data_IF_982042646810
#
_entry.id   IF_982042646810
#
_cell.length_a   1.000
_cell.length_b   1.000
_cell.length_c   1.000
_cell.angle_alpha   90.00
_cell.angle_beta   90.00
_cell.angle_gamma   90.00
#
_symmetry.space_group_name_H-M   'P 1'
#
loop_
_entity.id
_entity.type
_entity.pdbx_description
1 polymer ?
#
# COMPACT_ATOMS: atom_id res chain seq x y z
N UNK A 1 -2.72 16.09 -30.75
CA UNK A 1 -2.65 14.64 -30.13
C UNK A 1 -3.42 13.15 -31.13
N UNK A 2 -2.63 12.98 -31.65
CA UNK A 2 -3.26 11.35 -32.20
C UNK A 2 -3.77 10.47 -31.26
N UNK A 3 -4.74 9.89 -31.41
CA UNK A 3 -5.66 9.04 -30.52
C UNK A 3 -4.48 7.35 -30.33
N UNK A 4 -4.06 7.18 -30.85
CA UNK A 4 -2.80 6.24 -31.00
C UNK A 4 -1.72 6.74 -30.19
N UNK A 5 -1.10 7.75 -30.05
CA UNK A 5 -0.73 8.19 -29.12
C UNK A 5 -0.87 8.38 -27.03
N UNK A 6 -1.60 8.50 -27.38
CA UNK A 6 -2.58 8.17 -25.80
C UNK A 6 -2.85 6.91 -25.37
N UNK A 7 -3.24 6.05 -26.36
CA UNK A 7 -3.56 4.81 -25.81
C UNK A 7 -2.16 3.68 -25.22
N UNK A 8 -0.75 4.11 -26.29
CA UNK A 8 0.13 3.62 -26.08
C UNK A 8 0.84 4.41 -24.45
N UNK A 9 0.71 5.53 -24.33
CA UNK A 9 0.85 5.68 -23.22
C UNK A 9 0.16 5.30 -22.18
N UNK A 10 -0.69 5.60 -22.25
CA UNK A 10 -2.06 4.18 -21.14
C UNK A 10 -1.58 2.96 -20.54
N UNK A 11 -0.77 1.88 -22.04
CA UNK A 11 -0.44 0.92 -21.80
C UNK A 11 0.83 0.86 -20.94
N UNK A 12 1.61 1.73 -21.62
CA UNK A 12 2.87 1.81 -20.53
C UNK A 12 2.59 2.31 -19.17
N UNK A 13 1.90 3.05 -18.87
CA UNK A 13 2.09 3.40 -17.56
C UNK A 13 1.06 2.31 -16.76
N UNK A 14 0.41 1.55 -17.54
CA UNK A 14 0.08 -0.07 -16.67
C UNK A 14 0.63 -0.79 -16.43
N UNK A 15 1.55 -1.38 -17.42
CA UNK A 15 2.83 -1.78 -17.61
C UNK A 15 3.64 -1.73 -16.07
N UNK A 16 4.16 -0.48 -16.23
CA UNK A 16 5.09 0.29 -15.43
C UNK A 16 4.53 0.36 -13.67
N UNK A 17 3.09 0.18 -13.53
CA UNK A 17 2.50 0.22 -12.17
C UNK A 17 2.10 -1.35 -11.71
N UNK A 18 2.61 -2.21 -12.56
CA UNK A 18 2.06 -3.53 -12.54
C UNK A 18 3.45 -3.96 -11.98
N UNK A 19 4.47 -3.73 -13.02
CA UNK A 19 5.85 -4.27 -12.24
C UNK A 19 6.06 -3.61 -10.62
N UNK A 20 6.16 -2.25 -10.57
CA UNK A 20 6.35 -1.76 -9.74
C UNK A 20 5.64 -2.54 -8.12
N UNK A 21 4.21 -2.85 -8.91
CA UNK A 21 3.36 -3.63 -7.79
C UNK A 21 4.09 -5.09 -7.84
N UNK A 22 4.26 -5.92 -8.63
CA UNK A 22 5.01 -7.12 -8.48
C UNK A 22 6.13 -7.24 -7.91
N UNK A 23 7.01 -5.98 -7.57
CA UNK A 23 7.53 -5.61 -6.32
C UNK A 23 7.60 -5.47 -4.93
N UNK A 24 6.09 -5.76 -4.83
CA UNK A 24 5.33 -5.33 -3.40
C UNK A 24 5.69 -6.01 -2.01
N UNK A 25 6.57 -7.11 -2.49
CA UNK A 25 7.57 -7.58 -1.41
C UNK A 25 8.76 -7.01 -0.69
N UNK A 26 9.32 -6.08 -1.35
CA UNK A 26 10.23 -5.43 -0.82
C UNK A 26 10.17 -4.38 -0.43
N UNK A 27 8.47 -3.56 -0.33
CA UNK A 27 7.88 -2.69 0.52
C UNK A 27 7.80 -2.73 1.94
N UNK A 28 7.43 -3.90 2.10
CA UNK A 28 6.89 -4.74 3.11
C UNK A 28 7.68 -4.48 4.65
N UNK A 29 9.07 -4.78 4.66
CA UNK A 29 10.00 -4.23 5.77
C UNK A 29 9.87 -2.91 6.10
N UNK A 30 9.61 -2.32 5.20
CA UNK A 30 9.51 -0.81 5.55
C UNK A 30 7.92 -0.55 6.04
N UNK A 31 6.95 -1.36 5.62
CA UNK A 31 5.68 -0.92 5.60
C UNK A 31 5.36 -1.49 7.61
N UNK A 32 5.94 -2.82 8.04
CA UNK A 32 5.94 -3.20 9.06
C UNK A 32 6.75 -2.49 10.48
N UNK A 33 7.99 -1.73 9.61
CA UNK A 33 8.99 -0.44 10.31
C UNK A 33 7.80 0.72 11.11
N UNK A 34 7.01 1.17 9.77
CA UNK A 34 6.22 2.06 9.88
C UNK A 34 4.69 1.70 11.00
N UNK A 35 4.53 0.69 11.23
CA UNK A 35 3.31 0.12 11.78
C UNK A 35 4.14 0.30 13.21
N UNK A 36 5.12 -0.44 13.33
CA UNK A 36 5.72 -0.89 14.76
C UNK A 36 6.13 0.72 15.67
N UNK A 37 6.52 1.68 14.54
CA UNK A 37 6.60 2.95 15.41
C UNK A 37 5.11 3.21 15.78
N UNK A 38 3.93 3.39 14.88
CA UNK A 38 2.85 4.16 15.19
C UNK A 38 2.03 2.76 16.30
N UNK A 39 1.82 1.58 16.05
CA UNK A 39 1.32 0.78 16.68
C UNK A 39 1.87 0.02 17.78
N UNK A 40 3.21 -0.25 17.83
CA UNK A 40 4.41 -0.69 18.68
C UNK A 40 4.04 -1.90 17.61
N UNK A 41 5.23 -3.49 18.15
CA UNK A 41 4.99 -4.77 17.24
C UNK A 41 3.76 -5.12 17.44
N UNK A 42 3.29 -5.34 16.02
CA UNK A 42 2.22 -6.25 16.33
C UNK A 42 2.14 -7.30 15.10
N UNK A 43 1.37 -8.27 15.27
CA UNK A 43 0.74 -9.50 14.27
C UNK A 43 0.78 -8.19 13.27
N UNK A 44 1.41 -8.44 11.78
CA UNK A 44 0.76 -7.80 10.37
C UNK A 44 1.03 -9.02 9.20
N UNK A 45 -0.38 -8.85 8.57
CA UNK A 45 -0.90 -9.90 7.63
C UNK A 45 -0.93 -9.05 6.33
N UNK A 46 -0.67 -9.98 5.16
CA UNK A 46 -0.63 -9.74 3.92
C UNK A 46 -1.95 -10.24 3.45
N UNK A 47 -2.94 -10.04 2.96
CA UNK A 47 -4.10 -10.47 2.11
C UNK A 47 -4.37 -10.17 1.02
N UNK A 48 -6.03 -10.67 0.49
CA UNK A 48 -6.35 -10.03 -0.76
C UNK A 48 -5.58 -10.11 -2.26
N UNK A 49 -5.50 -9.85 -3.24
CA UNK A 49 -5.36 -10.10 -5.18
C UNK A 49 -4.06 -10.68 -4.66
N UNK A 50 -3.07 -10.02 -3.85
CA UNK A 50 -1.37 -10.38 -4.08
C UNK A 50 -1.02 -11.72 -3.84
N UNK A 51 -2.17 -11.80 -2.66
CA UNK A 51 -1.33 -13.61 -2.22
C UNK A 51 -2.28 -14.64 -2.83
N UNK A 52 -3.22 -14.17 -3.60
CA UNK A 52 -4.08 -15.18 -4.92
C UNK A 52 -3.60 -14.99 -5.97
N UNK A 53 -2.56 -14.62 -6.22
CA UNK A 53 -1.91 -14.17 -7.74
C UNK A 53 -3.09 -14.05 -8.20
N UNK A 54 -4.14 -13.35 -8.31
CA UNK A 54 -4.72 -12.81 -9.10
C UNK A 54 -4.88 -11.42 -9.24
N UNK A 55 -3.47 -10.29 -9.44
CA UNK A 55 -2.79 -9.32 -9.47
C UNK A 55 -3.33 -8.83 -10.72
N UNK A 56 -4.02 -7.37 -10.67
CA UNK A 56 -3.86 -6.64 -12.24
C UNK A 56 -3.18 -4.80 -11.80
N UNK A 57 -2.67 -4.65 -12.99
CA UNK A 57 -2.04 -3.23 -12.82
C UNK A 57 -3.29 -2.07 -12.14
N UNK A 58 -4.21 -2.71 -11.58
CA UNK A 58 -5.38 -1.71 -10.93
C UNK A 58 -5.47 -2.12 -9.39
N UNK A 59 -4.76 -3.11 -8.88
CA UNK A 59 -4.55 -4.13 -7.61
C UNK A 59 -3.71 -3.50 -6.56
N UNK A 60 -4.19 -2.83 -5.43
CA UNK A 60 -3.08 -2.76 -4.23
C UNK A 60 -2.79 -3.61 -3.46
N UNK A 61 -1.63 -3.56 -2.59
CA UNK A 61 -1.20 -4.42 -1.27
C UNK A 61 -1.86 -4.37 -0.08
N UNK A 62 -2.77 -5.80 -0.18
CA UNK A 62 -4.11 -5.14 1.34
C UNK A 62 -2.90 -5.35 2.52
N UNK A 63 -3.07 -4.76 3.44
CA UNK A 63 -2.02 -4.98 4.69
C UNK A 63 -3.08 -4.53 5.64
N UNK A 64 -3.60 -6.10 6.97
CA UNK A 64 -4.05 -5.97 8.11
C UNK A 64 -3.21 -5.80 9.24
N UNK A 65 -2.93 -5.10 10.14
CA UNK A 65 -2.39 -5.18 11.27
C UNK A 65 -3.10 -5.39 12.53
N UNK A 66 -3.24 -6.27 13.36
CA UNK A 66 -3.87 -6.64 14.83
C UNK A 66 -3.73 -5.46 15.75
N UNK A 67 -5.05 -5.02 16.12
CA UNK A 67 -4.91 -4.50 17.66
C UNK A 67 -6.03 -4.29 18.57
N UNK A 68 -5.57 -4.14 19.48
CA UNK A 68 -6.65 -4.69 20.69
C UNK A 68 -8.09 -3.43 20.71
N UNK A 69 -7.91 -2.72 20.39
CA UNK A 69 -9.00 -1.68 20.29
C UNK A 69 -8.84 -0.87 19.08
N UNK A 70 -10.21 -1.13 17.97
CA UNK A 70 -9.58 -0.11 17.07
C UNK A 70 -10.61 1.68 17.09
N UNK A 71 -9.99 2.49 17.16
CA UNK A 71 -10.29 3.73 17.28
C UNK A 71 -12.00 4.19 17.08
N UNK A 72 -12.64 4.31 18.30
CA UNK A 72 -13.95 4.03 17.51
C UNK A 72 -15.17 5.97 16.98
N UNK A 73 -13.73 6.53 17.36
CA UNK A 73 -13.92 8.13 16.87
C UNK A 73 -13.45 8.08 15.57
N UNK A 74 -14.07 9.02 14.14
CA UNK A 74 -13.74 8.86 13.01
C UNK A 74 -12.12 9.94 13.27
N UNK A 75 -12.43 11.22 13.80
CA UNK A 75 -11.02 11.67 14.00
C UNK A 75 -10.05 11.14 14.33
N UNK A 76 -10.37 9.97 15.52
CA UNK A 76 -9.38 9.56 15.99
C UNK A 76 -8.24 8.29 15.06
N UNK A 77 -9.76 7.66 14.32
CA UNK A 77 -9.39 7.26 13.04
C UNK A 77 -8.22 7.77 12.14
N UNK A 78 -8.79 8.80 11.46
CA UNK A 78 -8.13 9.82 10.36
C UNK A 78 -7.08 10.34 11.14
N UNK A 79 -6.11 11.04 12.31
CA UNK A 79 -5.09 11.22 12.89
C UNK A 79 -3.98 9.82 13.32
N UNK A 80 -4.70 8.83 13.22
CA UNK A 80 -3.85 7.28 13.20
C UNK A 80 -3.38 7.19 11.70
N UNK A 81 -4.21 7.29 11.20
CA UNK A 81 -3.96 6.63 9.15
C UNK A 81 -3.27 7.94 9.20
N UNK A 82 -3.05 9.23 9.35
CA UNK A 82 -2.22 10.40 9.02
C UNK A 82 -0.93 10.06 9.66
N UNK A 83 -0.73 9.45 10.70
CA UNK A 83 0.66 8.74 11.09
C UNK A 83 0.94 8.14 10.06
N UNK A 84 0.56 6.93 10.48
CA UNK A 84 0.80 5.77 9.55
C UNK A 84 1.28 6.01 8.47
N UNK A 85 0.28 6.49 7.50
CA UNK A 85 1.26 7.39 6.10
C UNK A 85 2.24 8.20 5.75
N UNK A 86 2.27 9.17 6.95
CA UNK A 86 3.43 10.11 7.16
C UNK A 86 4.73 8.99 7.37
N UNK A 87 4.34 8.05 8.55
CA UNK A 87 5.77 6.95 8.59
C UNK A 87 6.11 6.48 7.84
N UNK A 88 5.31 5.74 6.93
CA UNK A 88 5.19 5.04 5.27
C UNK A 88 5.83 5.85 4.45
N UNK A 89 5.58 7.34 4.31
CA UNK A 89 6.37 8.15 3.30
C UNK A 89 7.89 8.59 3.39
N UNK A 90 8.50 8.41 4.89
CA UNK A 90 10.03 8.67 5.43
C UNK A 90 10.65 7.37 4.77
N UNK A 91 10.27 6.36 4.71
CA UNK A 91 11.02 5.07 4.37
C UNK A 91 10.78 5.04 2.55
N UNK A 92 9.95 6.36 2.43
CA UNK A 92 10.01 5.90 0.22
C UNK A 92 9.07 4.54 0.13
N UNK A 93 7.79 4.25 1.00
CA UNK A 93 6.53 3.58 0.41
C UNK A 93 6.11 4.27 -0.31
N UNK A 94 6.14 3.98 -1.50
CA UNK A 94 4.92 4.62 -2.50
C UNK A 94 3.41 4.38 -2.63
N UNK A 95 2.75 5.55 -2.97
CA UNK A 95 1.32 6.08 -2.65
C UNK A 95 0.89 6.61 -3.46
#
# INVERSE_FOLDING_TARGET
MRRGSLRAAYIRLKAERLEALMRWREFLPAIVKALAEVLGDRPVYVFGSVVKSEITADSDVDVAVLVEEVPRSALRRVALLDRIWSAMERRGVPH
#
